data_IF_253551910415
#
_entry.id   IF_253551910415
#
_cell.length_a   1.000
_cell.length_b   1.000
_cell.length_c   1.000
_cell.angle_alpha   90.00
_cell.angle_beta   90.00
_cell.angle_gamma   90.00
#
_symmetry.space_group_name_H-M   'P 1'
#
loop_
_entity.id
_entity.type
_entity.pdbx_description
1 polymer ?
#
# COMPACT_ATOMS: atom_id res chain seq x y z
N UNK A 1 -2.04 -16.14 -28.02
CA UNK A 1 -1.56 -16.25 -26.55
C UNK A 1 -0.17 -15.34 -26.52
N UNK A 2 0.65 -15.44 -27.17
CA UNK A 2 1.73 -15.02 -27.15
C UNK A 2 1.57 -13.11 -27.03
N UNK A 3 0.86 -12.66 -27.87
CA UNK A 3 0.50 -11.40 -28.07
C UNK A 3 -0.12 -10.72 -26.38
N UNK A 4 -1.17 -11.98 -25.95
CA UNK A 4 -1.63 -11.42 -24.64
C UNK A 4 -0.68 -11.35 -23.35
N UNK A 5 0.16 -12.06 -23.73
CA UNK A 5 0.99 -12.08 -22.52
C UNK A 5 2.07 -10.82 -22.39
N UNK A 6 2.53 -10.45 -23.73
CA UNK A 6 2.91 -9.40 -23.64
C UNK A 6 2.04 -7.87 -23.73
N UNK A 7 1.44 -8.04 -23.68
CA UNK A 7 0.53 -6.54 -23.75
C UNK A 7 0.47 -6.96 -22.08
N UNK A 8 0.10 -7.99 -21.11
CA UNK A 8 0.29 -7.92 -19.65
C UNK A 8 1.71 -7.28 -19.11
N UNK A 9 2.20 -8.07 -19.19
CA UNK A 9 3.65 -7.59 -19.32
C UNK A 9 3.91 -6.16 -19.58
N UNK A 10 3.70 -5.85 -20.72
CA UNK A 10 3.84 -4.39 -21.17
C UNK A 10 3.24 -2.86 -20.07
N UNK A 11 1.79 -3.64 -19.97
CA UNK A 11 1.02 -2.76 -19.02
C UNK A 11 1.22 -2.74 -17.46
N UNK A 12 2.28 -4.02 -17.17
CA UNK A 12 2.61 -4.29 -15.64
C UNK A 12 4.19 -3.63 -15.54
N UNK A 13 4.87 -3.28 -16.89
CA UNK A 13 5.92 -2.08 -16.79
C UNK A 13 5.42 -0.47 -16.67
N UNK A 14 4.76 -0.73 -17.58
CA UNK A 14 3.72 1.11 -17.56
C UNK A 14 3.68 1.48 -16.27
N UNK A 15 2.82 0.55 -15.67
CA UNK A 15 2.35 0.36 -14.22
C UNK A 15 3.57 0.99 -13.25
N UNK A 16 4.44 0.22 -13.33
CA UNK A 16 5.53 0.28 -12.63
C UNK A 16 6.23 1.51 -12.52
N UNK A 17 6.74 1.71 -14.26
CA UNK A 17 7.17 3.08 -14.47
C UNK A 17 6.55 4.26 -13.75
N UNK A 18 5.08 4.18 -13.67
CA UNK A 18 4.51 5.41 -13.07
C UNK A 18 4.11 5.31 -11.74
N UNK A 19 4.33 4.04 -10.89
CA UNK A 19 4.97 4.06 -9.45
C UNK A 19 6.18 4.87 -8.94
N UNK A 20 7.09 4.23 -10.30
CA UNK A 20 8.38 4.84 -9.97
C UNK A 20 8.83 6.46 -10.23
N UNK A 21 7.64 7.26 -11.02
CA UNK A 21 7.85 8.60 -11.27
C UNK A 21 6.72 9.18 -10.15
N UNK A 22 5.68 8.57 -9.73
CA UNK A 22 5.49 9.39 -8.21
C UNK A 22 6.58 9.35 -7.38
N UNK A 23 7.13 8.01 -6.89
CA UNK A 23 8.06 8.44 -5.88
C UNK A 23 9.36 8.74 -6.13
N UNK A 24 9.56 8.99 -7.38
CA UNK A 24 11.16 9.70 -7.79
C UNK A 24 10.73 11.26 -7.58
N UNK A 25 9.09 11.57 -7.69
CA UNK A 25 8.88 13.02 -7.84
C UNK A 25 9.11 13.14 -6.47
N UNK A 26 8.44 13.08 -5.82
CA UNK A 26 8.28 13.18 -4.15
C UNK A 26 9.71 13.17 -3.71
N UNK A 27 10.48 12.13 -3.65
CA UNK A 27 11.74 12.15 -2.80
C UNK A 27 12.95 13.18 -3.83
N UNK A 28 12.23 13.60 -5.41
CA UNK A 28 13.64 14.57 -5.62
C UNK A 28 13.12 16.10 -5.32
N UNK A 29 11.90 16.36 -5.52
CA UNK A 29 11.45 17.80 -5.17
C UNK A 29 11.58 17.65 -3.47
N UNK A 30 11.09 16.34 -2.18
CA UNK A 30 10.72 17.20 -1.10
C UNK A 30 11.82 16.49 -0.18
N UNK A 31 12.27 15.00 -0.93
CA UNK A 31 13.29 14.25 -0.29
C UNK A 31 12.29 13.16 0.84
N UNK A 32 11.59 13.43 0.92
CA UNK A 32 10.37 12.42 1.29
C UNK A 32 10.32 10.96 0.77
N UNK A 33 10.32 9.77 1.01
CA UNK A 33 9.67 8.15 0.84
C UNK A 33 8.43 8.05 0.93
N UNK A 34 7.71 7.99 -0.16
CA UNK A 34 6.58 7.40 -0.18
C UNK A 34 6.34 6.24 0.42
N UNK A 35 5.85 6.00 1.70
CA UNK A 35 5.79 5.04 2.03
C UNK A 35 3.92 4.85 2.60
N UNK A 36 3.26 4.09 2.04
CA UNK A 36 2.03 4.02 2.40
C UNK A 36 1.65 3.20 3.97
N UNK A 37 3.00 2.72 4.58
CA UNK A 37 2.81 1.93 5.69
C UNK A 37 2.82 3.27 6.68
N UNK A 38 4.04 4.42 6.25
CA UNK A 38 4.35 5.24 6.98
C UNK A 38 2.92 6.43 7.41
N UNK A 39 1.80 5.92 6.56
CA UNK A 39 0.49 6.92 6.50
C UNK A 39 -0.48 6.52 7.79
N UNK A 40 -0.54 4.78 7.87
CA UNK A 40 -1.30 3.77 8.09
C UNK A 40 -1.56 4.05 10.11
N UNK A 41 0.38 3.89 10.61
CA UNK A 41 0.72 4.57 11.54
C UNK A 41 0.22 5.93 11.88
N UNK A 42 0.27 7.41 11.27
CA UNK A 42 -0.03 8.59 11.89
C UNK A 42 -1.40 8.50 12.57
N UNK A 43 -2.43 7.85 12.10
CA UNK A 43 -4.12 7.94 12.24
C UNK A 43 -4.14 6.72 13.04
N UNK A 44 -3.13 5.83 13.50
CA UNK A 44 -3.46 5.40 14.20
C UNK A 44 -2.93 5.53 15.50
N UNK A 45 -1.35 6.14 15.79
CA UNK A 45 -0.96 6.88 16.58
C UNK A 45 -1.41 8.46 17.04
N UNK A 46 -2.38 8.41 16.38
CA UNK A 46 -3.26 9.71 16.59
C UNK A 46 -1.82 11.12 16.54
N UNK A 47 -1.38 10.95 16.19
CA UNK A 47 0.12 11.89 15.21
C UNK A 47 0.28 12.93 14.50
N UNK A 48 -0.77 13.68 14.88
CA UNK A 48 -0.94 14.64 13.96
C UNK A 48 -0.33 15.64 13.33
N UNK A 49 1.00 15.55 12.60
CA UNK A 49 2.34 16.52 12.35
C UNK A 49 1.41 17.18 11.30
N UNK A 50 3.02 18.39 10.84
CA UNK A 50 2.92 19.19 9.68
C UNK A 50 2.68 18.51 8.46
N UNK A 51 3.25 17.17 8.42
CA UNK A 51 3.40 16.11 7.09
C UNK A 51 1.93 15.66 6.83
N UNK A 52 1.44 15.37 8.02
CA UNK A 52 0.08 14.72 7.93
C UNK A 52 -1.04 15.04 6.66
N UNK A 53 -1.27 16.50 6.75
CA UNK A 53 -2.13 16.83 5.49
C UNK A 53 -1.50 16.52 3.99
N UNK A 54 -0.33 16.67 3.88
CA UNK A 54 0.99 16.03 2.61
C UNK A 54 0.16 14.81 2.60
N UNK A 55 0.14 14.11 3.24
CA UNK A 55 0.08 12.08 3.21
C UNK A 55 -1.43 11.99 3.02
N UNK A 56 -1.94 13.03 3.51
CA UNK A 56 -3.69 12.84 3.48
C UNK A 56 -3.89 12.92 1.69
N UNK A 57 -3.36 14.18 1.14
CA UNK A 57 -3.36 14.77 -0.50
C UNK A 57 -2.98 13.52 -1.15
N UNK A 58 -1.76 12.85 -0.65
CA UNK A 58 -1.49 11.46 -1.61
C UNK A 58 -2.42 10.82 -1.97
N UNK A 59 -2.92 10.36 -1.06
CA UNK A 59 -3.84 9.10 -0.68
C UNK A 59 -5.46 9.77 -0.76
N UNK A 60 -5.52 10.34 -0.93
CA UNK A 60 -6.92 10.71 -1.52
C UNK A 60 -6.49 11.20 -3.44
N UNK A 61 -5.65 11.40 -3.48
CA UNK A 61 -4.76 11.45 -5.07
C UNK A 61 -4.89 10.20 -5.47
N UNK A 62 -4.85 9.12 -4.95
CA UNK A 62 -4.80 7.30 -5.14
C UNK A 62 -5.52 6.79 -5.17
N UNK A 63 -6.87 7.03 -3.87
CA UNK A 63 -8.07 6.72 -4.41
C UNK A 63 -9.02 7.38 -4.94
N UNK A 64 -8.82 8.59 -5.48
CA UNK A 64 -9.93 9.68 -6.55
C UNK A 64 -9.39 9.02 -8.17
N UNK A 65 -8.01 9.00 -8.03
CA UNK A 65 -7.82 8.43 -9.40
C UNK A 65 -8.71 7.04 -10.11
N UNK A 66 -8.56 6.06 -9.07
CA UNK A 66 -8.95 4.77 -9.12
C UNK A 66 -10.59 4.67 -9.52
N UNK A 67 -11.17 5.73 -8.47
CA UNK A 67 -12.33 5.93 -8.67
C UNK A 67 -13.09 6.63 -9.42
N UNK A 68 -12.28 7.33 -10.25
CA UNK A 68 -12.77 7.92 -11.25
C UNK A 68 -13.02 6.93 -12.63
N UNK A 69 -11.69 6.35 -12.31
CA UNK A 69 -11.06 5.56 -13.69
C UNK A 69 -12.64 4.66 -13.62
N UNK A 70 -12.96 3.55 -12.30
CA UNK A 70 -13.94 2.45 -12.59
C UNK A 70 -15.23 3.14 -12.68
N UNK A 71 -15.78 4.49 -11.75
CA UNK A 71 -16.74 4.75 -12.06
C UNK A 71 -17.24 5.81 -13.54
N UNK A 72 -16.24 6.58 -13.92
CA UNK A 72 -16.58 7.25 -15.23
C UNK A 72 -16.01 6.35 -16.15
N UNK A 73 -14.99 5.91 -16.05
CA UNK A 73 -14.30 5.29 -17.08
C UNK A 73 -15.02 3.64 -17.48
N UNK A 74 -15.29 2.83 -16.76
CA UNK A 74 -15.54 1.71 -16.40
C UNK A 74 -17.07 1.87 -16.68
N UNK A 75 -18.10 2.30 -16.06
CA UNK A 75 -19.40 2.26 -16.06
C UNK A 75 -20.22 3.44 -16.73
N UNK A 76 -20.05 4.75 -17.24
CA UNK A 76 -20.17 5.51 -17.72
C UNK A 76 -20.37 5.35 -19.44
N UNK A 77 -18.43 5.25 -19.93
CA UNK A 77 -18.23 5.14 -20.93
C UNK A 77 -18.12 3.91 -21.58
N UNK A 78 -17.99 2.75 -20.84
CA UNK A 78 -17.95 1.24 -21.31
C UNK A 78 -19.39 0.31 -21.00
N UNK A 79 -20.30 0.39 -20.01
CA UNK A 79 -21.46 0.13 -19.23
C UNK A 79 -21.42 -1.39 -18.45
N UNK A 80 -19.89 -1.38 -18.43
CA UNK A 80 -19.35 -2.61 -17.82
C UNK A 80 -19.02 -2.33 -16.41
N UNK A 81 -19.19 -3.49 -15.39
CA UNK A 81 -18.38 -3.51 -14.21
C UNK A 81 -17.56 -4.32 -14.24
N UNK A 82 -16.19 -2.98 -14.49
CA UNK A 82 -14.71 -3.48 -14.64
C UNK A 82 -14.42 -4.41 -13.11
N UNK A 83 -15.09 -5.14 -12.33
CA UNK A 83 -14.85 -5.80 -11.25
C UNK A 83 -14.81 -7.34 -11.78
N UNK A 84 -13.67 -8.01 -11.60
CA UNK A 84 -13.73 -9.60 -11.14
C UNK A 84 -15.31 -9.57 -10.55
N UNK A 85 -15.97 -10.19 -11.40
CA UNK A 85 -17.31 -11.27 -10.55
C UNK A 85 -16.94 -12.23 -9.48
N UNK A 86 -17.19 -12.46 -9.03
CA UNK A 86 -17.34 -13.28 -7.97
C UNK A 86 -15.81 -14.39 -7.43
N UNK A 87 -15.03 -13.21 -6.55
CA UNK A 87 -13.89 -13.47 -5.91
C UNK A 87 -14.77 -14.43 -4.24
N UNK A 88 -14.58 -15.63 -4.16
CA UNK A 88 -14.61 -16.27 -2.94
C UNK A 88 -13.34 -16.00 -1.96
N UNK A 89 -14.04 -15.09 -0.82
CA UNK A 89 -13.34 -14.72 -0.01
C UNK A 89 -13.21 -15.75 1.64
N UNK A 90 -12.54 -16.20 1.63
CA UNK A 90 -12.35 -17.08 2.98
C UNK A 90 -11.87 -15.90 3.77
N UNK A 91 -12.98 -15.31 5.14
CA UNK A 91 -13.37 -14.64 5.95
C UNK A 91 -12.59 -14.59 7.14
N UNK A 92 -12.18 -16.09 7.64
CA UNK A 92 -10.90 -16.18 8.32
C UNK A 92 -9.42 -16.25 8.03
N UNK A 93 -9.08 -16.68 6.57
CA UNK A 93 -7.81 -16.12 5.85
C UNK A 93 -7.82 -14.60 6.09
N UNK A 94 -9.08 -14.00 5.69
CA UNK A 94 -9.11 -11.93 5.32
C UNK A 94 -8.24 -11.69 7.35
N UNK A 95 -9.38 -12.02 8.17
CA UNK A 95 -9.11 -11.55 9.49
C UNK A 95 -7.52 -12.35 9.71
N UNK A 96 -7.31 -13.26 9.93
CA UNK A 96 -5.96 -13.67 9.83
C UNK A 96 -4.83 -12.69 9.44
N UNK A 97 -4.74 -12.78 8.34
CA UNK A 97 -4.03 -12.09 6.90
C UNK A 97 -3.92 -10.63 7.47
N UNK A 98 -5.26 -10.10 7.38
CA UNK A 98 -5.10 -8.19 7.49
C UNK A 98 -4.56 -7.72 8.93
N UNK A 99 -4.91 -8.30 10.20
CA UNK A 99 -4.29 -8.20 11.20
C UNK A 99 -2.72 -8.34 11.04
N UNK A 100 -1.97 -9.94 10.55
CA UNK A 100 -0.74 -10.18 10.43
C UNK A 100 -0.19 -9.11 9.42
N UNK A 101 -0.72 -8.46 8.81
CA UNK A 101 -0.52 -7.48 7.44
C UNK A 101 0.05 -6.45 8.67
N UNK A 102 -1.65 -5.75 9.64
CA UNK A 102 -1.19 -4.72 10.38
C UNK A 102 0.35 -4.87 11.23
N UNK A 103 0.83 -5.90 12.02
CA UNK A 103 1.38 -6.21 12.86
C UNK A 103 2.98 -6.36 12.01
N UNK A 104 2.84 -6.85 10.80
CA UNK A 104 3.79 -7.34 10.02
C UNK A 104 4.65 -5.55 9.96
N UNK A 105 3.58 -4.60 9.21
CA UNK A 105 3.47 -3.58 9.04
C UNK A 105 4.23 -2.73 9.62
N UNK A 106 3.73 -2.56 11.02
CA UNK A 106 4.40 -2.00 12.16
C UNK A 106 5.87 -2.76 12.81
N UNK A 107 6.10 -4.01 12.80
CA UNK A 107 6.85 -4.26 13.51
C UNK A 107 8.58 -3.90 12.28
N UNK A 108 7.89 -3.81 11.15
CA UNK A 108 9.25 -3.76 10.07
C UNK A 108 9.58 -2.01 9.86
N UNK A 109 8.45 -1.17 9.85
CA UNK A 109 8.35 -0.14 10.34
C UNK A 109 8.39 0.37 8.31
N UNK A 110 7.68 -0.58 7.33
CA UNK A 110 7.25 -0.30 6.14
C UNK A 110 6.52 -1.49 5.68
N UNK A 111 6.18 -1.33 4.55
CA UNK A 111 5.75 -2.33 3.34
C UNK A 111 5.90 -2.87 2.21
N UNK A 112 5.80 -3.97 1.09
CA UNK A 112 6.19 -3.60 -0.63
C UNK A 112 6.70 -2.44 -1.26
N UNK A 113 5.93 -1.47 -1.33
CA UNK A 113 6.35 0.08 -1.95
C UNK A 113 7.41 0.31 -0.67
N UNK A 114 7.27 0.85 0.53
CA UNK A 114 8.53 1.07 1.10
C UNK A 114 9.72 0.60 1.67
N UNK A 115 10.06 -0.91 1.43
CA UNK A 115 10.99 -1.58 1.20
C UNK A 115 11.56 -1.60 0.02
N UNK A 116 10.85 -2.48 -1.02
CA UNK A 116 11.01 -2.92 -2.40
C UNK A 116 11.09 -1.79 -2.93
N UNK A 117 9.98 -0.35 -3.80
CA UNK A 117 10.47 -0.18 -4.30
C UNK A 117 10.72 1.15 -3.99
N UNK A 118 10.77 1.59 -2.77
CA UNK A 118 12.09 2.56 -2.30
C UNK A 118 12.95 2.71 -1.41
N UNK A 119 13.04 1.57 -0.60
CA UNK A 119 14.09 0.95 0.14
C UNK A 119 15.20 0.59 -0.70
N UNK A 120 14.95 -0.50 -1.92
CA UNK A 120 16.01 -0.93 -2.45
C UNK A 120 17.06 0.01 -3.23
N UNK A 121 16.46 0.63 -4.14
CA UNK A 121 16.99 2.21 -4.77
C UNK A 121 17.92 3.03 -3.91
N UNK A 122 17.60 2.64 -2.31
CA UNK A 122 18.67 3.61 -1.79
C UNK A 122 19.83 2.43 -1.24
N UNK A 123 20.10 1.14 -1.47
CA UNK A 123 20.66 0.30 -1.25
C UNK A 123 20.77 0.52 0.59
N UNK A 124 19.63 -0.23 1.10
CA UNK A 124 19.13 0.21 2.54
C UNK A 124 19.63 -1.55 2.72
N UNK A 125 20.34 -2.13 3.12
CA UNK A 125 20.18 -3.37 3.42
C UNK A 125 19.31 -4.15 4.54
N UNK A 126 18.41 -3.18 5.18
CA UNK A 126 17.60 -3.77 6.02
C UNK A 126 16.58 -4.02 5.12
N UNK A 127 15.98 -3.30 4.04
CA UNK A 127 15.35 -3.26 2.84
C UNK A 127 15.27 -4.78 2.38
N UNK A 128 16.85 -4.91 1.97
CA UNK A 128 16.79 -5.96 1.19
C UNK A 128 16.57 -7.35 1.85
N UNK A 129 16.90 -6.92 3.21
CA UNK A 129 16.54 -8.19 4.15
C UNK A 129 14.71 -8.36 4.17
N UNK A 130 14.32 -7.30 4.78
CA UNK A 130 12.97 -7.23 4.42
C UNK A 130 12.43 -7.86 3.31
N UNK A 131 12.79 -7.37 2.39
CA UNK A 131 12.36 -8.21 1.09
C UNK A 131 12.51 -9.51 0.51
N UNK A 132 13.36 -9.90 1.06
CA UNK A 132 13.97 -11.42 1.06
C UNK A 132 13.14 -12.44 1.50
N UNK A 133 12.66 -12.20 3.10
CA UNK A 133 12.16 -12.38 4.03
C UNK A 133 10.13 -12.71 3.75
N UNK A 134 10.20 -11.02 3.28
CA UNK A 134 8.34 -11.40 3.27
C UNK A 134 8.12 -12.26 1.47
N UNK A 135 9.07 -11.93 0.86
CA UNK A 135 8.91 -12.76 -0.62
C UNK A 135 9.05 -14.32 -0.31
N UNK A 136 9.85 -14.58 0.65
CA UNK A 136 9.91 -16.18 0.95
C UNK A 136 8.67 -16.87 1.80
N UNK A 137 8.58 -15.82 2.82
CA UNK A 137 7.10 -16.57 3.74
C UNK A 137 5.74 -16.56 2.64
N UNK A 138 5.36 -15.50 1.98
CA UNK A 138 5.12 -14.92 1.16
C UNK A 138 4.45 -16.41 -0.06
N UNK A 139 5.67 -16.38 -0.90
CA UNK A 139 5.81 -17.64 -1.78
C UNK A 139 5.64 -18.84 -0.60
N UNK A 140 5.73 -19.01 0.36
CA UNK A 140 5.92 -20.34 0.77
C UNK A 140 4.48 -20.42 1.11
N UNK A 141 3.59 -19.53 1.83
CA UNK A 141 2.21 -19.60 2.04
C UNK A 141 1.11 -19.86 1.50
N UNK A 142 1.46 -18.83 0.67
CA UNK A 142 0.89 -19.44 -1.08
C UNK A 142 0.44 -20.50 -1.70
N UNK A 143 1.81 -20.93 -1.85
CA UNK A 143 2.06 -22.37 -2.59
C UNK A 143 1.46 -23.23 -1.41
N UNK A 144 1.38 -23.19 -0.03
CA UNK A 144 0.83 -24.19 0.63
C UNK A 144 -0.58 -24.35 0.71
N UNK A 145 -1.42 -23.37 0.53
CA UNK A 145 -2.66 -22.70 0.84
C UNK A 145 -3.35 -23.37 -0.92
N UNK A 146 -2.38 -23.15 -2.04
CA UNK A 146 -2.57 -23.89 -3.07
C UNK A 146 -2.72 -25.01 -3.03
N UNK A 147 -1.99 -25.62 -2.01
CA UNK A 147 -1.58 -27.41 -2.22
C UNK A 147 -2.98 -27.81 -1.15
N UNK A 148 -2.97 -27.28 -0.22
CA UNK A 148 -3.57 -27.81 1.13
C UNK A 148 -5.61 -27.05 1.18
N UNK A 149 -5.74 -26.30 0.25
CA UNK A 149 -6.63 -25.63 0.06
C UNK A 149 -7.27 -24.37 0.92
N UNK A 150 -7.43 -23.47 1.07
CA UNK A 150 -8.09 -22.33 2.19
C UNK A 150 -8.20 -23.08 3.45
N UNK A 151 -7.70 -22.52 4.90
CA UNK A 151 -7.99 -22.92 6.05
C UNK A 151 -8.91 -22.98 6.65
N UNK A 152 -10.19 -22.17 6.03
CA UNK A 152 -11.36 -22.52 6.06
C UNK A 152 -11.83 -22.63 5.06
N UNK A 153 -13.54 -23.42 4.94
CA UNK A 153 -14.06 -23.12 3.77
C UNK A 153 -14.60 -21.53 3.23
N UNK A 154 -14.53 -21.38 2.10
CA UNK A 154 -14.77 -20.29 1.40
C UNK A 154 -16.66 -19.93 1.50
N UNK A 155 -16.40 -18.70 1.97
CA UNK A 155 -18.28 -18.44 2.13
C UNK A 155 -18.33 -17.70 0.35
N UNK A 156 -18.78 -18.15 -0.85
CA UNK A 156 -19.46 -17.28 -0.83
C UNK A 156 -20.59 -16.13 -0.86
N UNK A 157 -20.24 -15.19 -1.38
CA UNK A 157 -20.55 -13.71 -1.28
C UNK A 157 -22.33 -13.76 -2.34
N UNK A 158 -23.35 -14.68 -1.17
CA UNK A 158 -24.65 -14.97 -1.95
C UNK A 158 -25.22 -13.76 -2.49
N UNK A 159 -26.06 -13.69 -3.46
CA UNK A 159 -26.81 -12.39 -4.39
C UNK A 159 -27.37 -11.53 -3.61
N UNK A 160 -28.20 -11.73 -1.96
CA UNK A 160 -28.62 -10.71 -1.07
C UNK A 160 -27.00 -10.08 -0.76
N UNK A 161 -25.94 -10.15 -0.64
CA UNK A 161 -24.94 -9.31 -0.01
C UNK A 161 -24.54 -8.47 -1.14
N UNK A 162 -24.91 -8.80 -1.80
CA UNK A 162 -23.90 -7.67 -3.24
C UNK A 162 -25.04 -6.40 -3.30
N UNK A 163 -26.56 -6.49 -2.93
CA UNK A 163 -26.68 -4.87 -2.03
C UNK A 163 -26.31 -4.03 -1.41
N UNK A 164 -25.89 -4.74 0.33
CA UNK A 164 -24.82 -4.69 0.50
C UNK A 164 -23.35 -4.04 -0.06
N UNK A 165 -22.92 -4.91 -1.05
CA UNK A 165 -21.66 -4.05 -2.05
C UNK A 165 -22.15 -3.21 -2.95
N UNK A 166 -23.10 -2.89 -2.93
CA UNK A 166 -23.37 -1.63 -3.83
C UNK A 166 -23.69 -0.48 -3.18
N UNK A 167 -24.20 -0.50 -1.92
CA UNK A 167 -24.58 0.18 -1.28
C UNK A 167 -23.44 0.54 -0.69
N UNK A 168 -22.41 -0.02 0.24
CA UNK A 168 -21.38 0.44 1.11
C UNK A 168 -20.27 1.38 0.31
N UNK A 169 -19.69 0.53 -0.76
CA UNK A 169 -18.73 1.95 -1.56
C UNK A 169 -19.29 3.15 -2.15
N UNK A 170 -20.71 3.26 -2.44
CA UNK A 170 -21.05 4.31 -2.58
C UNK A 170 -21.25 5.54 -1.82
N UNK A 171 -21.69 4.93 -0.29
CA UNK A 171 -21.61 5.88 0.74
C UNK A 171 -20.37 6.11 1.21
N UNK A 172 -19.06 4.76 1.60
CA UNK A 172 -17.68 5.30 1.64
C UNK A 172 -16.99 6.30 0.37
N UNK A 173 -17.55 6.27 -0.66
CA UNK A 173 -17.43 7.28 -1.72
C UNK A 173 -17.60 8.71 -1.56
N UNK A 174 -18.97 9.00 -1.56
CA UNK A 174 -19.65 10.16 -1.24
C UNK A 174 -19.03 10.42 0.32
N UNK A 175 -18.65 10.23 1.13
CA UNK A 175 -18.42 10.33 2.27
C UNK A 175 -16.92 11.00 1.93
N UNK A 176 -16.31 10.30 1.54
CA UNK A 176 -14.90 10.36 0.90
C UNK A 176 -14.55 11.32 0.14
N UNK A 177 -15.27 11.74 -1.27
CA UNK A 177 -15.49 12.79 -1.68
C UNK A 177 -15.58 14.17 -0.83
N UNK A 178 -17.00 14.43 0.57
CA UNK A 178 -17.02 14.94 1.59
C UNK A 178 -15.65 15.55 2.13
N UNK A 179 -15.33 14.08 2.68
CA UNK A 179 -14.18 14.41 3.07
C UNK A 179 -12.55 15.41 2.34
N UNK A 180 -12.46 14.94 1.20
CA UNK A 180 -11.61 15.66 0.36
C UNK A 180 -11.77 17.17 0.04
N UNK A 181 -13.38 17.36 0.00
CA UNK A 181 -13.73 18.72 -0.58
C UNK A 181 -13.51 19.40 1.36
N UNK A 182 -13.21 19.38 2.17
CA UNK A 182 -13.45 19.55 3.57
C UNK A 182 -12.14 20.02 4.14
N UNK A 183 -11.39 18.99 3.39
CA UNK A 183 -9.81 19.20 3.49
C UNK A 183 -9.02 20.13 2.71
N UNK A 184 -9.48 20.05 1.53
CA UNK A 184 -8.61 20.65 0.54
C UNK A 184 -9.19 22.38 1.22
N UNK A 185 -10.47 22.87 1.45
CA UNK A 185 -10.83 23.63 1.81
C UNK A 185 -10.19 24.61 2.64
N UNK A 186 -9.91 23.38 4.44
CA UNK A 186 -9.47 24.00 5.64
C UNK A 186 -7.94 24.20 4.72
N UNK A 187 -7.25 23.60 4.00
CA UNK A 187 -5.89 23.78 3.48
C UNK A 187 -5.68 25.15 2.63
N UNK A 188 -6.48 25.39 1.75
CA UNK A 188 -6.47 26.59 1.41
C UNK A 188 -6.88 27.86 2.23
N UNK A 189 -8.05 27.92 3.33
CA UNK A 189 -8.07 29.02 4.65
C UNK A 189 -6.68 29.04 5.03
N UNK A 190 -6.19 27.64 5.15
CA UNK A 190 -5.16 27.82 6.39
C UNK A 190 -3.45 28.12 5.85
N UNK A 191 -3.46 28.46 3.83
CA UNK A 191 -2.18 28.26 3.60
C UNK A 191 -1.48 29.88 3.60
N UNK A 192 -0.79 30.41 4.48
CA UNK A 192 -0.50 31.97 4.19
C UNK A 192 0.42 32.53 2.74
N UNK A 193 1.07 31.36 2.25
CA UNK A 193 2.25 31.35 1.35
C UNK A 193 1.82 30.61 0.27
N UNK A 194 2.18 31.11 -1.13
CA UNK A 194 2.02 30.23 -2.52
C UNK A 194 2.33 28.96 -2.47
N UNK A 195 3.67 28.70 -1.53
CA UNK A 195 4.09 27.80 -1.72
C UNK A 195 3.60 26.66 -0.76
N UNK A 196 2.89 27.14 0.33
CA UNK A 196 2.24 26.17 1.33
C UNK A 196 1.11 25.39 0.48
N UNK A 197 0.32 26.17 -0.40
CA UNK A 197 -0.68 26.01 -1.08
C UNK A 197 -0.58 24.88 -2.61
N UNK A 198 0.73 25.24 -2.94
CA UNK A 198 0.86 24.29 -3.88
C UNK A 198 1.57 22.71 -3.70
N UNK A 199 2.05 22.68 -2.27
CA UNK A 199 2.47 21.46 -1.75
C UNK A 199 1.57 20.25 -1.73
N UNK A 200 0.14 20.25 -1.08
CA UNK A 200 -1.19 19.52 -1.18
C UNK A 200 -1.52 18.65 -2.63
N UNK A 201 -1.11 20.20 -3.46
CA UNK A 201 -1.95 19.77 -5.12
C UNK A 201 -0.52 18.78 -5.91
N UNK A 202 0.67 19.09 -5.31
CA UNK A 202 1.31 18.22 -5.52
C UNK A 202 1.63 16.93 -5.44
N UNK A 203 1.34 16.48 -4.12
CA UNK A 203 1.11 15.54 -2.96
C UNK A 203 -0.29 14.83 -4.01
N UNK A 204 -0.93 15.18 -3.93
CA UNK A 204 -3.01 14.94 -4.53
C UNK A 204 -1.90 14.31 -5.94
N UNK A 205 -1.41 14.77 -7.04
CA UNK A 205 -0.92 14.97 -8.28
C UNK A 205 -0.19 13.29 -8.10
N UNK A 206 1.15 13.53 -7.66
CA UNK A 206 1.78 12.38 -7.10
C UNK A 206 0.74 11.12 -6.97
N UNK A 207 -0.26 11.32 -6.29
CA UNK A 207 -0.94 10.46 -5.34
C UNK A 207 -1.79 9.79 -6.35
N UNK A 208 -2.32 10.64 -7.51
CA UNK A 208 -3.00 10.16 -8.52
C UNK A 208 -2.28 9.47 -9.34
N UNK A 209 -0.90 9.83 -10.00
CA UNK A 209 -0.09 9.28 -10.51
C UNK A 209 0.15 7.42 -10.54
N UNK A 210 0.41 7.62 -8.48
CA UNK A 210 0.64 6.19 -8.12
C UNK A 210 -0.48 4.84 -8.15
N UNK A 211 -1.52 5.55 -7.93
CA UNK A 211 -3.13 4.88 -7.79
C UNK A 211 -3.22 4.33 -9.57
N UNK A 212 -2.70 5.56 -9.94
CA UNK A 212 -2.86 5.01 -11.82
C UNK A 212 -2.18 3.78 -12.01
N UNK A 213 -1.08 4.29 -11.84
CA UNK A 213 0.15 2.99 -11.80
C UNK A 213 -0.34 1.55 -11.07
N UNK A 214 -0.92 1.49 -9.62
CA UNK A 214 -1.47 0.27 -9.52
C UNK A 214 -2.68 -0.07 -9.87
N UNK A 215 -3.30 0.64 -10.82
CA UNK A 215 -4.53 0.19 -11.67
C UNK A 215 -3.80 -0.28 -12.87
N UNK A 216 -3.26 0.41 -13.70
CA UNK A 216 -2.77 -0.23 -14.95
C UNK A 216 -1.56 -1.51 -15.13
N UNK A 217 -0.87 -1.55 -13.87
CA UNK A 217 -0.08 -2.79 -13.50
C UNK A 217 -1.12 -4.05 -13.15
N UNK A 218 -2.31 -3.69 -12.21
CA UNK A 218 -3.38 -5.07 -12.03
C UNK A 218 -2.67 -5.34 -10.89
N UNK A 219 -2.22 -4.44 -9.91
CA UNK A 219 -1.64 -4.31 -8.34
C UNK A 219 -3.35 -4.37 -7.56
N UNK A 220 -4.00 -3.74 -8.67
CA UNK A 220 -5.34 -3.66 -7.73
C UNK A 220 -6.13 -5.17 -7.51
N UNK A 221 -6.05 -6.74 -8.29
CA UNK A 221 -6.38 -7.35 -8.41
C UNK A 221 -5.84 -8.32 -7.65
N UNK A 222 -6.38 -9.18 -6.97
CA UNK A 222 -6.24 -10.44 -5.86
C UNK A 222 -5.88 -11.62 -6.32
N UNK A 223 -6.35 -12.49 -7.75
CA UNK A 223 -5.86 -12.70 -8.33
C UNK A 223 -4.40 -12.85 -8.84
N UNK A 224 -4.08 -11.80 -9.58
CA UNK A 224 -2.92 -11.30 -10.07
C UNK A 224 -1.80 -11.55 -8.94
N UNK A 225 -2.08 -11.02 -7.71
CA UNK A 225 -1.05 -11.27 -6.55
C UNK A 225 -0.95 -12.87 -6.27
N UNK A 226 -2.09 -13.79 -5.92
CA UNK A 226 -1.72 -14.81 -5.50
C UNK A 226 -1.41 -15.80 -6.63
N UNK A 227 -1.35 -15.65 -7.71
CA UNK A 227 -0.84 -16.53 -8.83
C UNK A 227 0.59 -15.90 -9.09
N UNK A 228 0.78 -14.82 -8.76
CA UNK A 228 2.46 -15.07 -8.53
C UNK A 228 3.15 -15.39 -7.29
N UNK A 229 2.21 -15.42 -6.09
CA UNK A 229 3.23 -15.72 -5.06
C UNK A 229 3.24 -17.88 -4.90
N UNK A 230 1.74 -17.93 -5.84
CA UNK A 230 1.49 -19.20 -5.70
C UNK A 230 2.12 -19.90 -6.73
N UNK A 231 3.90 -20.81 -6.31
CA UNK A 231 4.53 -21.24 -7.39
C UNK A 231 3.72 -22.71 -8.27
N UNK A 232 2.68 -22.52 -9.05
CA UNK A 232 2.20 -23.32 -9.83
C UNK A 232 2.03 -23.12 -11.33
N UNK A 233 0.60 -23.75 -11.37
CA UNK A 233 0.81 -24.11 -13.34
C UNK A 233 0.12 -22.63 -13.84
N UNK A 234 -0.44 -21.61 -12.74
CA UNK A 234 -1.22 -20.88 -12.96
C UNK A 234 -0.19 -19.43 -12.74
N UNK A 235 0.64 -19.91 -12.72
CA UNK A 235 1.58 -18.63 -11.91
C UNK A 235 2.10 -17.24 -12.82
N UNK A 236 1.65 -16.03 -12.45
CA UNK A 236 1.49 -15.21 -13.09
C UNK A 236 2.85 -14.04 -13.28
N UNK A 237 4.02 -13.99 -14.10
CA UNK A 237 5.21 -13.44 -13.87
C UNK A 237 5.29 -11.64 -13.15
N UNK A 238 4.03 -11.29 -14.07
CA UNK A 238 3.83 -9.85 -14.42
C UNK A 238 4.20 -8.87 -13.43
N UNK A 239 3.98 -9.28 -11.79
CA UNK A 239 4.33 -8.52 -10.45
C UNK A 239 6.13 -8.31 -10.64
N UNK A 240 6.54 -9.10 -10.95
CA UNK A 240 8.17 -9.21 -10.91
C UNK A 240 8.58 -7.71 -11.80
N UNK A 241 8.22 -7.98 -12.87
CA UNK A 241 8.03 -6.66 -14.02
C UNK A 241 7.88 -5.16 -13.82
N UNK A 242 6.54 -5.26 -12.92
CA UNK A 242 6.47 -3.97 -11.85
C UNK A 242 7.31 -3.65 -11.22
N UNK A 243 7.58 -4.34 -10.15
CA UNK A 243 8.83 -4.19 -8.99
C UNK A 243 10.24 -3.66 -9.97
N UNK A 244 10.81 -4.46 -11.00
CA UNK A 244 11.96 -4.37 -11.95
C UNK A 244 11.72 -2.99 -12.64
N UNK A 245 10.99 -2.38 -13.19
CA UNK A 245 10.61 -1.23 -13.44
C UNK A 245 10.93 -0.04 -12.59
N UNK A 246 9.96 -0.68 -11.63
CA UNK A 246 9.58 0.49 -10.48
C UNK A 246 11.22 0.61 -9.48
N UNK A 247 11.62 -0.27 -9.10
CA UNK A 247 12.98 -0.01 -8.55
C UNK A 247 14.10 0.08 -9.60
N UNK A 248 14.24 -0.14 -10.86
CA UNK A 248 15.42 0.22 -11.61
C UNK A 248 14.86 1.91 -11.93
N UNK A 249 13.99 2.76 -12.07
CA UNK A 249 13.97 4.00 -12.26
C UNK A 249 14.08 4.27 -10.58
N UNK A 250 13.32 3.99 -9.63
CA UNK A 250 13.79 4.95 -8.83
C UNK A 250 15.59 4.69 -8.54
N UNK A 251 15.94 3.21 -8.61
CA UNK A 251 17.67 3.54 -9.03
C UNK A 251 18.22 4.82 -9.17
N UNK A 252 17.91 5.18 -9.80
CA UNK A 252 18.57 5.74 -11.14
C UNK A 252 18.04 7.60 -10.43
N UNK A 253 17.31 7.52 -10.13
CA UNK A 253 16.65 8.62 -9.69
C UNK A 253 17.31 9.03 -7.97
N UNK A 254 16.73 8.19 -7.37
CA UNK A 254 17.32 8.37 -6.04
C UNK A 254 18.81 8.22 -5.74
N UNK A 255 19.23 7.66 -6.09
CA UNK A 255 21.01 7.78 -6.42
C UNK A 255 21.42 8.79 -6.56
N UNK A 256 20.71 9.61 -7.77
CA UNK A 256 20.76 11.09 -8.45
C UNK A 256 20.91 12.16 -7.46
N UNK A 257 19.65 11.97 -6.44
CA UNK A 257 19.20 12.95 -6.06
C UNK A 257 19.72 12.87 -4.42
N UNK A 258 20.43 11.64 -4.32
CA UNK A 258 21.16 11.23 -3.03
C UNK A 258 22.87 12.21 -3.52
N UNK A 259 23.19 12.14 -4.24
CA UNK A 259 24.73 12.43 -4.90
C UNK A 259 24.52 14.47 -4.90
N UNK A 260 23.33 14.81 -5.36
CA UNK A 260 23.03 15.78 -5.44
C UNK A 260 23.37 16.81 -3.97
N UNK A 261 23.09 16.29 -3.17
CA UNK A 261 23.08 16.46 -1.92
C UNK A 261 21.94 16.91 -1.10
N UNK A 262 20.81 16.65 -1.74
CA UNK A 262 19.54 17.60 -0.83
C UNK A 262 18.54 16.96 -2.30
N UNK A 263 17.35 17.35 -1.79
CA UNK A 263 16.44 17.85 -2.53
C UNK A 263 15.79 19.51 -2.89
N UNK A 264 15.22 19.24 -4.05
CA UNK A 264 15.21 20.67 -4.88
C UNK A 264 14.93 21.95 -3.90
N UNK A 265 13.64 21.56 -3.08
CA UNK A 265 13.00 22.61 -2.06
C UNK A 265 13.92 22.92 -0.85
N UNK A 266 15.58 22.64 -0.98
CA UNK A 266 16.24 22.43 0.42
C UNK A 266 15.67 21.72 1.73
N UNK A 267 15.34 20.23 1.32
CA UNK A 267 14.46 19.44 2.42
C UNK A 267 15.84 18.08 2.84
N UNK A 268 15.81 17.93 4.28
CA UNK A 268 16.23 17.13 4.09
C UNK A 268 16.08 15.85 3.84
N UNK A 269 17.07 15.14 3.33
CA UNK A 269 16.69 13.77 2.34
C UNK A 269 16.50 12.67 3.30
N UNK A 270 15.15 11.56 3.32
CA UNK A 270 15.42 10.78 3.91
C UNK A 270 16.56 9.60 3.35
N UNK A 271 17.49 9.33 4.51
CA UNK A 271 18.69 8.52 3.89
C UNK A 271 17.68 6.81 4.56
N UNK A 272 18.90 5.85 3.41
CA UNK A 272 18.11 4.61 4.09
C UNK A 272 18.80 4.43 5.45
N UNK A 273 18.03 3.39 6.23
CA UNK A 273 18.16 3.42 7.45
C UNK A 273 19.19 2.17 7.41
N UNK A 274 19.92 2.06 8.42
CA UNK A 274 21.37 1.03 8.75
C UNK A 274 20.58 0.05 9.80
N UNK A 275 19.68 0.47 10.45
CA UNK A 275 19.73 -0.13 12.13
C UNK A 275 19.19 -1.15 12.04
N UNK A 276 19.37 -2.61 12.32
CA UNK A 276 18.85 -4.03 12.33
C UNK A 276 18.04 -4.60 13.28
N UNK A 277 16.72 -4.02 14.11
CA UNK A 277 16.23 -4.18 15.11
C UNK A 277 15.45 -6.02 14.70
N UNK A 278 15.33 -6.25 15.88
CA UNK A 278 14.44 -7.64 15.68
C UNK A 278 13.23 -7.58 14.88
N UNK A 279 12.67 -6.56 14.90
CA UNK A 279 11.34 -6.52 14.12
C UNK A 279 11.53 -6.81 12.93
N UNK A 280 12.76 -5.97 12.02
CA UNK A 280 13.07 -6.43 10.71
C UNK A 280 12.93 -7.74 10.25
N UNK A 281 13.14 -9.18 11.04
CA UNK A 281 12.81 -10.56 11.00
C UNK A 281 11.71 -10.81 10.74
N UNK A 282 11.03 -10.55 12.13
CA UNK A 282 9.52 -11.20 12.58
C UNK A 282 8.54 -10.01 11.54
N UNK A 283 8.45 -8.67 11.30
CA UNK A 283 7.30 -7.98 10.82
C UNK A 283 7.37 -8.88 8.92
N UNK A 284 8.25 -8.31 8.00
CA UNK A 284 8.37 -9.13 7.08
C UNK A 284 7.62 -10.45 6.92
N UNK A 285 7.93 -10.82 7.87
CA UNK A 285 7.33 -12.59 8.00
C UNK A 285 5.63 -12.70 7.95
N UNK A 286 5.33 -11.49 8.67
CA UNK A 286 4.34 -11.84 9.24
C UNK A 286 3.22 -11.10 8.12
N UNK A 287 4.11 -10.01 7.69
CA UNK A 287 3.78 -9.53 6.56
C UNK A 287 3.41 -10.48 5.10
N UNK A 288 4.59 -11.23 4.77
CA UNK A 288 4.31 -12.15 3.91
C UNK A 288 3.31 -13.06 4.17
N UNK A 289 2.99 -13.68 5.40
CA UNK A 289 2.04 -14.57 5.25
C UNK A 289 0.58 -14.04 5.43
N UNK A 290 0.55 -13.17 5.99
CA UNK A 290 -0.70 -12.28 6.08
C UNK A 290 -1.16 -11.73 4.11
N UNK A 291 0.16 -11.41 3.48
CA UNK A 291 -0.16 -11.21 2.04
C UNK A 291 -0.50 -11.62 1.17
N UNK A 292 -0.31 -13.49 1.46
CA UNK A 292 -0.81 -14.15 0.82
C UNK A 292 -1.96 -15.06 1.35
N UNK A 293 -1.92 -14.63 2.21
CA UNK A 293 -3.79 -14.96 2.66
C UNK A 293 -4.43 -14.26 2.19
N UNK A 294 -4.62 -12.99 2.38
CA UNK A 294 -5.69 -11.78 1.54
C UNK A 294 -5.30 -11.45 0.24
N UNK A 295 -4.29 -11.78 -0.31
CA UNK A 295 -4.17 -11.42 -1.61
C UNK A 295 -3.63 -10.29 -2.10
N UNK A 296 -3.83 -8.94 -1.03
CA UNK A 296 -3.60 -7.64 -1.59
C UNK A 296 -2.77 -7.04 -0.21
N UNK A 297 -2.29 -6.12 -0.97
CA UNK A 297 -1.44 -5.11 -0.04
C UNK A 297 -2.39 -4.34 0.56
N UNK A 298 -1.44 -3.48 1.75
CA UNK A 298 -2.30 -2.13 1.81
C UNK A 298 -2.68 -0.76 1.00
N UNK A 299 -1.65 -0.71 -0.21
CA UNK A 299 -1.59 -0.02 -1.69
C UNK A 299 -2.96 -0.32 -1.99
N UNK A 300 -2.78 -1.56 -2.85
CA UNK A 300 -3.96 -1.70 -3.14
C UNK A 300 -5.46 -2.12 -2.63
N UNK A 301 -5.49 -2.57 -1.24
CA UNK A 301 -6.92 -2.22 -0.61
C UNK A 301 -6.87 -1.22 -0.22
N UNK A 302 -6.33 0.03 -0.09
CA UNK A 302 -6.72 1.02 0.10
C UNK A 302 -7.40 1.67 -1.13
N UNK A 303 -7.08 2.15 -2.63
CA UNK A 303 -7.90 2.66 -3.47
C UNK A 303 -8.80 1.67 -4.20
N UNK A 304 -8.62 0.12 -3.69
CA UNK A 304 -10.16 -0.36 -4.39
C UNK A 304 -11.23 -0.13 -2.73
N UNK A 305 -11.12 0.62 -1.80
CA UNK A 305 -11.71 0.58 -1.09
C UNK A 305 -13.42 1.29 -1.25
N UNK A 306 -13.46 2.35 -2.56
CA UNK A 306 -14.78 2.82 -3.12
C UNK A 306 -15.13 2.14 -4.17
N UNK A 307 -14.35 0.89 -4.45
CA UNK A 307 -14.80 0.22 -5.77
C UNK A 307 -15.35 -1.39 -5.18
N UNK A 308 -14.33 -1.77 -4.67
CA UNK A 308 -14.69 -3.27 -3.91
C UNK A 308 -15.02 -2.96 -1.89
N UNK A 309 -16.37 -2.94 -1.71
CA UNK A 309 -16.80 -2.44 -0.35
C UNK A 309 -15.99 -3.42 0.57
N UNK A 310 -15.59 -4.71 0.19
CA UNK A 310 -15.22 -5.83 1.18
C UNK A 310 -13.52 -5.63 1.46
N UNK A 311 -12.55 -4.64 0.95
CA UNK A 311 -11.27 -3.93 0.90
C UNK A 311 -11.39 -3.34 2.05
N UNK A 312 -12.54 -2.13 2.67
CA UNK A 312 -12.90 -1.58 3.81
C UNK A 312 -12.46 -2.27 4.93
N UNK A 313 -13.24 -3.90 4.46
CA UNK A 313 -12.76 -4.74 5.87
C UNK A 313 -11.49 -4.98 6.53
N UNK A 314 -10.61 -5.06 5.24
CA UNK A 314 -9.23 -5.31 5.36
C UNK A 314 -8.46 -4.39 5.70
N UNK A 315 -8.71 -2.95 5.46
CA UNK A 315 -8.33 -2.03 5.79
C UNK A 315 -8.55 -1.86 7.16
N UNK A 316 -9.93 -1.87 7.82
CA UNK A 316 -9.94 -1.98 9.20
C UNK A 316 -9.24 -2.77 9.82
N UNK A 317 -8.96 -4.40 9.61
CA UNK A 317 -8.05 -5.40 10.12
C UNK A 317 -6.85 -4.63 9.99
N UNK A 318 -6.14 -4.58 8.96
CA UNK A 318 -4.54 -4.00 9.19
C UNK A 318 -4.81 -2.70 10.31
N UNK A 319 -5.73 -1.82 10.39
CA UNK A 319 -5.05 -1.02 11.19
C UNK A 319 -5.49 -1.63 13.05
N UNK A 320 -6.27 -2.25 12.77
CA UNK A 320 -6.76 -3.55 14.48
C UNK A 320 -5.00 -3.80 14.29
N UNK A 321 -4.68 -4.58 13.35
CA UNK A 321 -3.34 -5.16 13.62
C UNK A 321 -2.07 -4.03 14.22
N UNK A 322 -1.96 -3.01 13.65
CA UNK A 322 -0.96 -2.10 13.95
C UNK A 322 -1.50 -1.08 15.68
N UNK A 323 -2.98 -1.30 15.95
CA UNK A 323 -3.42 -0.78 17.01
C UNK A 323 -2.79 -2.33 18.24
N UNK A 324 -2.93 -2.98 17.70
CA UNK A 324 -2.42 -4.66 18.71
C UNK A 324 -0.71 -4.19 18.76
N UNK A 325 0.07 -3.92 18.22
CA UNK A 325 1.12 -3.70 17.52
C UNK A 325 1.56 -2.74 19.26
N UNK A 326 0.82 -1.65 18.80
CA UNK A 326 1.20 -0.62 19.50
C UNK A 326 1.12 -0.59 21.07
N UNK A 327 0.08 -1.47 21.65
CA UNK A 327 -0.53 -2.35 22.44
C UNK A 327 0.35 -3.04 22.99
N UNK A 328 0.82 -4.10 22.23
CA UNK A 328 1.87 -4.65 22.52
C UNK A 328 3.28 -4.44 23.41
N UNK A 329 3.82 -3.36 22.17
CA UNK A 329 4.93 -2.42 22.53
C UNK A 329 4.64 -1.46 24.13
N UNK A 330 3.43 -0.90 24.19
CA UNK A 330 3.54 -0.51 25.88
C UNK A 330 3.72 -1.40 26.75
N UNK A 331 2.67 -2.22 26.64
CA UNK A 331 2.86 -3.74 28.04
C UNK A 331 3.87 -3.72 28.42
N UNK A 332 4.69 -4.16 26.96
CA UNK A 332 5.71 -5.05 27.11
C UNK A 332 7.38 -4.48 26.92
N UNK A 333 6.95 -2.91 27.38
CA UNK A 333 8.54 -2.25 27.03
C UNK A 333 9.05 -2.58 28.52
N UNK A 334 10.24 -2.54 28.28
CA UNK A 334 11.24 -2.81 29.43
C UNK A 334 10.48 -1.61 30.19
N UNK A 335 10.22 -1.56 31.26
CA UNK A 335 10.62 -0.73 32.42
C UNK A 335 11.46 0.14 32.90
N UNK A 336 12.01 1.63 32.38
CA UNK A 336 13.34 1.73 32.41
C UNK A 336 13.60 1.89 34.00
N UNK A 337 14.88 2.17 34.16
CA UNK A 337 15.30 2.25 35.36
C UNK A 337 14.69 2.97 36.64
N UNK A 338 14.60 3.95 36.48
CA UNK A 338 13.87 4.84 37.21
C UNK A 338 12.50 4.71 37.72
N UNK A 339 11.49 3.79 36.93
CA UNK A 339 10.65 3.23 37.44
C UNK A 339 10.76 1.63 38.54
N UNK A 340 12.05 1.54 38.54
CA UNK A 340 12.47 0.10 39.46
C UNK A 340 12.63 0.76 40.83
N UNK A 341 13.15 2.26 40.97
CA UNK A 341 13.48 2.76 42.08
C UNK A 341 12.43 3.48 43.18
N UNK A 342 11.40 3.62 42.90
CA UNK A 342 10.23 4.15 43.78
C UNK A 342 9.19 3.49 44.17
N UNK A 343 9.54 2.35 44.38
CA UNK A 343 8.84 1.09 44.73
C UNK A 343 9.14 0.93 46.66
#
# INVERSE_FOLDING_TARGET
>A
MDDEIGIKIGMALFGGTLIALSSSLNYFFFGKITGLSGFLFYVVGFKFGPLFPLRMAFIIGMITVVDLFYNFYGRVLWGQDVLDPEEEINILSWIIGGILIGLGVRWSGGCTSGHGVCGLPRFSKRSLVAVCIFMAFGIATASINAVIGPLAPSFKINQDVKVYYNILPRVVLSLYQLAVVICVFYYLIKAETKLEKLKPIAYFIMGSIFGLGLLISGMTSRRKIIHFLALNKDWDPSLAFVMASAVGINLLTFQYTIKRGGAVFNQEIDLPDTYMDKGIYVGPALFGIGWALTGLCPGPALVNITVQGYCLLLVLLIFSGQALHDYLEIKFAPKTVDECNAG
#
